data_IF_293073563499
#
_entry.id   IF_293073563499
#
_cell.length_a   1.000
_cell.length_b   1.000
_cell.length_c   1.000
_cell.angle_alpha   90.00
_cell.angle_beta   90.00
_cell.angle_gamma   90.00
#
_symmetry.space_group_name_H-M   'P 1'
#
loop_
_entity.id
_entity.type
_entity.pdbx_description
1 polymer ?
#
# COMPACT_ATOMS: atom_id res chain seq x y z
N UNK A 1 -8.42 -10.21 -34.01
CA UNK A 1 -7.71 -9.99 -32.31
C UNK A 1 -8.41 -9.94 -31.58
N UNK A 2 -8.86 -10.15 -30.30
CA UNK A 2 -9.45 -9.53 -29.67
C UNK A 2 -9.11 -10.57 -28.12
N UNK A 3 -8.39 -10.13 -27.63
CA UNK A 3 -7.86 -10.50 -26.16
C UNK A 3 -8.71 -9.95 -25.09
N UNK A 4 -9.66 -10.32 -24.62
CA UNK A 4 -10.74 -10.51 -23.88
C UNK A 4 -9.74 -11.07 -22.57
N UNK A 5 -8.71 -10.47 -21.84
CA UNK A 5 -8.18 -11.04 -20.78
C UNK A 5 -9.30 -11.03 -19.75
N UNK A 6 -9.79 -11.52 -19.22
CA UNK A 6 -11.11 -12.09 -18.08
C UNK A 6 -10.43 -11.71 -16.89
N UNK A 7 -11.19 -11.62 -15.79
CA UNK A 7 -10.63 -11.45 -14.78
C UNK A 7 -9.95 -12.65 -14.35
N UNK A 8 -8.59 -12.52 -13.50
CA UNK A 8 -8.06 -13.20 -13.48
C UNK A 8 -7.95 -13.72 -11.72
N UNK A 9 -9.07 -14.57 -12.16
CA UNK A 9 -9.43 -15.51 -10.90
C UNK A 9 -8.36 -16.95 -11.17
N UNK A 10 -7.29 -16.66 -10.67
CA UNK A 10 -6.71 -18.15 -10.86
C UNK A 10 -7.66 -19.37 -10.64
N UNK A 11 -7.42 -20.35 -11.70
CA UNK A 11 -8.28 -21.93 -11.38
C UNK A 11 -7.91 -22.12 -9.77
N UNK A 12 -9.49 -22.55 -10.36
CA UNK A 12 -9.09 -23.72 -8.74
C UNK A 12 -8.17 -24.95 -8.98
N UNK A 13 -6.65 -24.07 -8.31
CA UNK A 13 -5.79 -25.14 -7.23
C UNK A 13 -6.39 -26.54 -6.92
N UNK A 14 -5.69 -27.32 -7.66
CA UNK A 14 -5.93 -28.50 -6.27
C UNK A 14 -4.94 -27.97 -5.46
N UNK A 15 -5.37 -28.39 -3.97
CA UNK A 15 -4.85 -27.08 -3.06
C UNK A 15 -3.66 -27.87 -2.79
N UNK A 16 -2.74 -26.80 -3.19
CA UNK A 16 -1.07 -27.05 -2.90
C UNK A 16 -1.18 -27.42 -1.45
N UNK A 17 -0.04 -27.67 -1.30
CA UNK A 17 0.51 -28.07 0.25
C UNK A 17 0.27 -27.34 0.95
N UNK A 18 0.29 -26.90 2.28
CA UNK A 18 0.43 -25.98 3.66
C UNK A 18 1.17 -24.98 3.45
N UNK A 19 2.26 -25.46 2.61
CA UNK A 19 3.69 -24.93 2.58
C UNK A 19 4.26 -23.88 1.85
N UNK A 20 3.01 -24.05 0.67
CA UNK A 20 2.96 -23.74 0.08
C UNK A 20 2.07 -22.23 -0.75
N UNK A 21 0.98 -22.71 0.28
CA UNK A 21 -0.09 -21.96 0.49
C UNK A 21 0.00 -20.06 0.76
N UNK A 22 -0.09 -19.44 -0.40
CA UNK A 22 -0.20 -18.03 0.27
C UNK A 22 -0.83 -17.29 1.31
N UNK A 23 0.05 -16.74 2.03
CA UNK A 23 0.21 -16.41 3.64
C UNK A 23 -0.60 -14.72 3.54
N UNK A 24 -1.90 -14.99 3.21
CA UNK A 24 -2.52 -13.82 3.23
C UNK A 24 -3.02 -12.63 4.12
N UNK A 25 -3.24 -13.42 5.23
CA UNK A 25 -3.03 -12.93 6.57
C UNK A 25 -1.78 -12.19 7.25
N UNK A 26 -0.62 -13.28 7.16
CA UNK A 26 0.66 -12.55 7.80
C UNK A 26 1.08 -11.88 6.84
N UNK A 27 0.54 -11.05 5.42
CA UNK A 27 1.19 -10.33 4.51
C UNK A 27 0.24 -9.12 4.91
N UNK A 28 -0.86 -9.37 5.15
CA UNK A 28 -1.91 -8.11 5.83
C UNK A 28 -1.64 -7.30 7.14
N UNK A 29 -1.27 -8.25 7.86
CA UNK A 29 -0.66 -7.52 9.08
C UNK A 29 0.94 -7.04 8.84
N UNK A 30 1.65 -7.70 8.51
CA UNK A 30 2.90 -6.77 8.02
C UNK A 30 2.29 -5.54 7.92
N UNK A 31 2.14 -5.22 6.75
CA UNK A 31 1.38 -4.11 6.01
C UNK A 31 0.71 -3.17 7.02
N UNK A 32 0.12 -3.34 7.89
CA UNK A 32 -0.62 -2.72 9.12
C UNK A 32 0.72 -2.58 10.05
N UNK A 33 1.31 -3.23 9.98
CA UNK A 33 2.61 -2.98 11.23
C UNK A 33 3.86 -1.88 11.11
N UNK A 34 3.67 -1.79 9.63
CA UNK A 34 4.97 -1.25 8.70
C UNK A 34 4.92 0.87 9.34
N UNK A 35 3.62 1.17 9.81
CA UNK A 35 3.78 2.31 10.21
C UNK A 35 3.45 2.30 12.05
N UNK A 36 3.72 1.27 12.66
CA UNK A 36 3.74 1.49 14.03
C UNK A 36 4.81 1.79 14.84
N UNK A 37 6.23 1.57 13.84
CA UNK A 37 7.46 1.78 14.31
C UNK A 37 8.08 3.11 15.10
N UNK A 38 7.29 4.02 14.95
CA UNK A 38 7.67 5.82 14.57
C UNK A 38 8.79 6.01 15.74
N UNK A 39 9.24 5.25 16.70
CA UNK A 39 10.14 5.19 17.25
C UNK A 39 11.49 5.39 16.99
N UNK A 40 11.46 4.09 15.73
CA UNK A 40 12.61 3.59 15.48
C UNK A 40 13.51 4.43 14.21
N UNK A 41 14.61 4.28 14.01
CA UNK A 41 15.18 5.16 13.14
C UNK A 41 15.01 4.97 11.80
N UNK A 42 14.78 3.70 11.37
CA UNK A 42 14.43 3.14 10.03
C UNK A 42 13.12 3.33 9.14
N UNK A 43 11.95 4.02 10.38
CA UNK A 43 10.83 4.49 10.20
C UNK A 43 10.78 6.06 9.35
N UNK A 44 12.23 6.79 10.12
CA UNK A 44 12.04 8.39 9.52
C UNK A 44 13.03 8.03 8.47
N UNK A 45 14.14 7.36 8.27
CA UNK A 45 14.95 7.19 7.09
C UNK A 45 14.19 7.03 5.76
N UNK A 46 12.68 6.01 5.61
CA UNK A 46 11.95 5.93 4.69
C UNK A 46 11.11 7.25 4.63
N UNK A 47 10.88 7.83 5.20
CA UNK A 47 10.18 9.03 5.20
C UNK A 47 9.58 9.93 4.18
N UNK A 48 10.78 9.89 2.99
CA UNK A 48 10.75 10.50 1.95
C UNK A 48 10.24 9.52 0.48
N UNK A 49 9.29 8.47 1.03
CA UNK A 49 8.98 7.51 0.44
C UNK A 49 7.95 7.29 1.02
N UNK A 50 6.88 7.78 2.27
CA UNK A 50 5.87 7.30 2.84
C UNK A 50 4.33 7.19 2.24
N UNK A 51 4.01 8.48 1.20
CA UNK A 51 3.38 8.28 0.07
C UNK A 51 3.34 7.44 -0.91
N UNK A 52 4.19 6.89 -1.40
CA UNK A 52 4.89 6.08 -2.49
C UNK A 52 4.58 4.56 -1.36
N UNK A 53 5.00 4.32 -0.30
CA UNK A 53 5.17 3.10 0.44
C UNK A 53 3.60 2.90 1.06
N UNK A 54 2.58 3.56 1.24
CA UNK A 54 1.46 3.66 1.06
C UNK A 54 0.57 3.37 -0.01
N UNK A 55 0.65 3.61 -1.27
CA UNK A 55 0.46 2.95 -2.66
C UNK A 55 1.03 1.79 -2.30
N UNK A 56 2.23 1.47 -2.66
CA UNK A 56 2.39 -0.25 -2.45
C UNK A 56 1.49 -1.12 -1.65
N UNK A 57 1.45 -0.23 -0.44
CA UNK A 57 0.59 -1.31 0.78
C UNK A 57 -0.91 -1.52 0.13
N UNK A 58 -1.43 -0.28 0.39
CA UNK A 58 -2.96 -0.36 -0.28
C UNK A 58 -2.98 -1.45 -1.98
N UNK A 59 -2.23 -1.19 -2.87
CA UNK A 59 -2.04 -2.26 -3.96
C UNK A 59 -2.29 -3.36 -3.50
N UNK A 60 -1.15 -3.94 -3.06
CA UNK A 60 -0.98 -5.15 -2.50
C UNK A 60 -1.91 -5.97 -1.35
N UNK A 61 -3.15 -5.37 -0.68
CA UNK A 61 -3.79 -5.18 0.27
C UNK A 61 -4.94 -5.62 -0.53
N UNK A 62 -5.53 -4.59 -1.62
CA UNK A 62 -6.05 -4.95 -2.84
C UNK A 62 -6.74 -6.25 -3.39
N UNK A 63 -4.97 -6.19 -4.37
CA UNK A 63 -4.40 -7.61 -4.59
C UNK A 63 -4.89 -8.90 -4.05
N UNK A 64 -4.87 -8.96 -2.24
CA UNK A 64 -5.04 -9.93 -1.52
C UNK A 64 -6.24 -10.06 -1.37
N UNK A 65 -7.49 -9.36 -1.93
CA UNK A 65 -8.38 -9.49 -1.07
C UNK A 65 -8.80 -8.66 -0.16
N UNK A 66 -8.10 -7.78 0.20
CA UNK A 66 -8.12 -7.13 1.74
C UNK A 66 -7.92 -5.40 1.77
N UNK A 67 -9.03 -5.33 1.06
CA UNK A 67 -8.91 -3.58 0.24
C UNK A 67 -9.49 -2.62 2.33
N UNK A 68 -10.03 -3.49 3.34
CA UNK A 68 -10.44 -2.30 4.05
C UNK A 68 -9.24 -2.54 5.45
N UNK A 69 -8.30 -3.51 5.12
CA UNK A 69 -7.26 -3.67 6.57
C UNK A 69 -6.73 -2.53 6.82
N UNK A 70 -6.69 -1.50 6.11
CA UNK A 70 -6.19 -0.33 7.03
C UNK A 70 -7.25 1.14 6.64
N UNK A 71 -7.40 1.74 8.28
CA UNK A 71 -7.82 2.85 8.35
C UNK A 71 -8.19 3.90 7.34
N UNK A 72 -9.18 3.31 6.60
CA UNK A 72 -9.89 4.53 5.18
C UNK A 72 -9.43 6.00 5.44
N UNK A 73 -9.96 6.74 7.14
CA UNK A 73 -10.53 8.05 6.88
C UNK A 73 -8.80 8.31 7.52
N UNK A 74 -8.15 7.62 8.34
CA UNK A 74 -6.94 8.44 8.55
C UNK A 74 -5.61 7.96 7.28
N UNK A 75 -5.96 7.39 6.47
CA UNK A 75 -5.32 7.25 5.22
C UNK A 75 -5.53 8.05 4.08
N UNK A 76 -6.87 8.45 4.07
CA UNK A 76 -7.06 10.01 3.38
C UNK A 76 -7.06 11.27 3.64
N UNK A 77 -6.40 11.09 5.17
CA UNK A 77 -6.37 12.42 5.92
C UNK A 77 -4.62 12.84 5.52
N UNK A 78 -4.36 10.99 5.82
CA UNK A 78 -2.59 11.72 5.38
C UNK A 78 -2.14 11.76 4.40
N UNK A 79 -3.12 11.60 3.15
CA UNK A 79 -2.58 11.82 1.70
C UNK A 79 -2.78 13.49 2.09
N UNK A 80 -4.31 13.83 2.28
CA UNK A 80 -4.44 15.36 1.15
C UNK A 80 -3.36 16.26 2.61
N UNK A 81 -2.73 15.66 3.78
CA UNK A 81 -1.99 16.57 4.53
C UNK A 81 -0.53 16.60 3.63
N UNK A 82 -0.64 15.77 2.80
CA UNK A 82 0.52 15.70 1.78
C UNK A 82 -0.12 16.58 0.46
N UNK A 83 -0.80 17.11 0.43
CA UNK A 83 -1.03 17.89 -0.65
C UNK A 83 0.25 19.64 -0.42
N UNK A 84 0.66 19.97 -0.99
CA UNK A 84 1.44 21.38 -1.03
C UNK A 84 0.18 22.52 -1.92
N UNK A 85 0.25 23.63 -2.08
CA UNK A 85 -0.21 24.79 -2.27
C UNK A 85 -0.37 24.55 -3.93
N UNK A 86 0.74 24.40 -4.18
CA UNK A 86 0.48 24.57 -6.02
C UNK A 86 -0.08 22.93 -6.47
N UNK A 87 -0.59 22.41 -5.63
CA UNK A 87 -2.07 21.43 -6.29
C UNK A 87 -0.92 20.32 -6.11
N UNK A 88 0.38 19.85 -6.26
CA UNK A 88 1.23 18.59 -6.06
C UNK A 88 1.02 17.72 -4.99
N UNK A 89 2.04 16.98 -4.96
CA UNK A 89 1.63 16.12 -3.46
C UNK A 89 2.95 16.01 -2.53
N UNK A 90 3.31 16.15 -1.54
CA UNK A 90 5.09 15.67 -1.26
C UNK A 90 5.34 14.53 -0.90
N UNK A 91 6.31 13.62 -0.72
CA UNK A 91 6.27 12.26 -0.12
C UNK A 91 5.61 12.03 1.34
N UNK A 92 5.72 13.04 2.05
CA UNK A 92 5.43 13.35 3.51
C UNK A 92 5.04 14.31 3.51
N UNK A 93 4.19 15.25 4.38
CA UNK A 93 4.06 16.22 4.97
C UNK A 93 4.91 17.33 5.57
N UNK A 94 4.91 18.48 4.81
CA UNK A 94 6.09 19.50 4.81
C UNK A 94 7.42 18.72 3.76
N UNK A 95 7.25 17.88 2.79
CA UNK A 95 7.94 17.58 1.56
C UNK A 95 7.52 18.50 0.33
N UNK A 96 8.17 18.85 -0.26
CA UNK A 96 8.20 19.66 -1.51
C UNK A 96 7.10 18.40 -2.37
N UNK A 97 6.23 18.78 -3.53
CA UNK A 97 5.70 18.40 -4.05
C UNK A 97 6.56 17.30 -5.31
N UNK A 98 5.89 16.50 -5.88
CA UNK A 98 6.72 15.82 -6.95
C UNK A 98 5.90 14.82 -7.74
N UNK A 99 6.03 14.64 -8.98
CA UNK A 99 5.14 13.75 -9.60
C UNK A 99 5.57 12.55 -9.18
N UNK A 100 6.21 12.12 -8.64
CA UNK A 100 6.32 10.64 -8.31
C UNK A 100 5.05 10.24 -6.77
N UNK A 101 4.88 11.49 -6.26
CA UNK A 101 3.94 11.37 -5.15
C UNK A 101 2.60 12.10 -5.85
N UNK A 102 2.30 12.63 -6.61
CA UNK A 102 1.61 12.98 -7.45
C UNK A 102 0.07 12.33 -8.32
#
# INVERSE_FOLDING_TARGET
MSLVSGPGRAGSSAALPEELQLAIEPHAKYIQSLDTRKDELEYWLTEHLRLNGLYWGLTALHLLGRPDALPRQETVEFVMSCQCGDGGFGAAPGHDAHLLST
#
